data_IF_324187017583
#
_entry.id   IF_324187017583
#
_cell.length_a   1.000
_cell.length_b   1.000
_cell.length_c   1.000
_cell.angle_alpha   90.00
_cell.angle_beta   90.00
_cell.angle_gamma   90.00
#
_symmetry.space_group_name_H-M   'P 1'
#
loop_
_entity.id
_entity.type
_entity.pdbx_description
1 polymer ?
#
# COMPACT_ATOMS: atom_id res chain seq x y z
N UNK A 1 15.57 -26.74 7.28
CA UNK A 1 14.40 -27.32 8.38
C UNK A 1 13.58 -26.65 7.63
N UNK A 2 12.31 -26.69 6.56
CA UNK A 2 11.13 -25.74 6.41
C UNK A 2 10.62 -25.34 7.88
N UNK A 3 10.15 -24.17 7.74
CA UNK A 3 9.32 -23.80 8.80
C UNK A 3 8.18 -24.53 8.56
N UNK A 4 7.48 -25.23 9.89
CA UNK A 4 6.42 -25.53 9.87
C UNK A 4 5.07 -24.47 10.50
N UNK A 5 4.50 -23.98 9.25
CA UNK A 5 3.71 -22.94 9.82
C UNK A 5 2.41 -23.93 9.58
N UNK A 6 0.95 -22.98 10.47
CA UNK A 6 -0.10 -23.41 10.60
C UNK A 6 -1.00 -23.57 8.96
N UNK A 7 -1.63 -24.61 8.87
CA UNK A 7 -2.52 -24.65 7.19
C UNK A 7 -2.92 -23.35 7.35
N UNK A 8 -3.69 -22.60 7.92
CA UNK A 8 -4.37 -21.78 7.99
C UNK A 8 -3.53 -19.95 7.57
N UNK A 9 -2.35 -20.26 8.31
CA UNK A 9 -1.51 -19.08 7.55
C UNK A 9 -0.86 -19.36 6.42
N UNK A 10 -0.53 -20.70 6.05
CA UNK A 10 0.04 -20.72 4.65
C UNK A 10 -1.29 -20.68 3.36
N UNK A 11 -2.26 -20.60 3.57
CA UNK A 11 -3.46 -20.25 2.65
C UNK A 11 -3.96 -19.12 2.27
N UNK A 12 -3.28 -18.20 3.50
CA UNK A 12 -3.04 -16.67 3.20
C UNK A 12 -2.41 -16.09 1.81
N UNK A 13 -3.64 -15.30 0.86
CA UNK A 13 -2.72 -14.21 0.06
C UNK A 13 -1.77 -13.65 0.75
N UNK A 14 -0.43 -13.53 0.40
CA UNK A 14 0.44 -12.43 1.04
C UNK A 14 -0.18 -11.04 0.78
N UNK A 15 -0.12 -10.19 2.33
CA UNK A 15 -0.76 -8.65 1.58
C UNK A 15 0.83 -7.55 0.74
N UNK A 16 0.05 -7.26 -0.01
CA UNK A 16 0.95 -6.45 -0.77
C UNK A 16 0.52 -4.98 -0.49
N UNK A 17 1.44 -4.26 0.51
CA UNK A 17 1.06 -2.94 1.04
C UNK A 17 1.36 -1.82 -0.51
N UNK A 18 0.23 -0.99 0.08
CA UNK A 18 -0.10 0.39 -0.69
C UNK A 18 1.18 1.24 -1.42
N UNK A 19 1.15 1.32 -2.57
CA UNK A 19 2.84 1.89 -3.18
C UNK A 19 2.62 3.18 -2.70
N UNK A 20 3.94 3.81 -2.19
CA UNK A 20 4.14 5.24 -1.91
C UNK A 20 3.82 6.18 -2.86
N UNK A 21 3.28 7.42 -2.97
CA UNK A 21 2.84 8.30 -3.96
C UNK A 21 4.34 8.92 -4.67
N UNK A 22 5.48 8.46 -3.80
CA UNK A 22 6.85 9.43 -4.28
C UNK A 22 7.41 8.17 -5.25
N UNK A 23 7.11 7.06 -4.88
CA UNK A 23 7.11 6.22 -6.11
C UNK A 23 6.40 5.99 -7.42
N UNK A 24 5.08 6.31 -7.06
CA UNK A 24 4.72 6.65 -8.37
C UNK A 24 4.47 7.52 -9.38
N UNK A 25 4.60 8.49 -8.26
CA UNK A 25 5.25 9.68 -9.19
C UNK A 25 6.62 9.71 -10.01
N UNK A 26 7.87 9.08 -9.61
CA UNK A 26 9.06 8.59 -10.25
C UNK A 26 8.71 7.42 -11.43
N UNK A 27 7.73 6.74 -11.28
CA UNK A 27 7.39 5.74 -12.09
C UNK A 27 6.75 6.13 -12.90
N UNK A 28 5.62 6.98 -13.56
CA UNK A 28 4.92 7.30 -14.38
C UNK A 28 6.21 9.23 -15.20
N UNK A 29 6.70 9.64 -14.25
CA UNK A 29 7.66 10.69 -14.51
C UNK A 29 6.46 12.15 -14.50
N UNK A 30 5.58 11.79 -13.07
CA UNK A 30 4.79 13.27 -13.05
C UNK A 30 5.24 13.53 -11.68
N UNK A 31 4.74 14.86 -11.24
CA UNK A 31 4.69 15.40 -9.85
C UNK A 31 3.57 16.00 -9.52
N UNK A 32 3.26 16.39 -8.22
CA UNK A 32 2.54 16.87 -7.38
C UNK A 32 1.01 15.73 -7.48
N UNK A 33 1.25 14.63 -7.73
CA UNK A 33 -0.11 13.91 -7.55
C UNK A 33 -0.99 14.07 -6.70
N UNK A 34 -2.45 14.35 -6.65
CA UNK A 34 -3.38 14.51 -6.34
C UNK A 34 -4.39 13.31 -5.47
N UNK A 35 -4.18 12.83 -4.50
CA UNK A 35 -4.67 11.90 -3.54
C UNK A 35 -5.84 11.91 -3.34
N UNK A 36 -6.78 10.88 -3.97
CA UNK A 36 -8.02 10.70 -3.66
C UNK A 36 -8.53 9.45 -3.27
N UNK A 37 -7.36 8.30 -3.15
CA UNK A 37 -8.22 7.08 -2.77
C UNK A 37 -8.46 6.81 -1.31
N UNK A 38 -8.45 7.21 -0.56
CA UNK A 38 -8.09 6.99 0.87
C UNK A 38 -9.04 7.28 1.62
N UNK A 39 -9.88 7.78 1.68
CA UNK A 39 -11.02 8.59 1.92
C UNK A 39 -10.71 9.24 3.08
N UNK A 40 -9.54 10.07 2.66
CA UNK A 40 -8.91 10.96 3.66
C UNK A 40 -9.61 12.37 3.71
N UNK A 41 -9.29 13.17 4.89
CA UNK A 41 -9.73 14.69 5.16
C UNK A 41 -8.79 15.53 4.61
N UNK A 42 -9.33 16.42 3.08
CA UNK A 42 -8.37 17.02 2.61
C UNK A 42 -8.01 18.40 3.43
N UNK A 43 -8.77 18.36 4.35
CA UNK A 43 -8.34 19.82 5.63
C UNK A 43 -7.75 19.35 6.56
N UNK A 44 -7.25 18.25 6.92
CA UNK A 44 -6.85 18.02 7.94
C UNK A 44 -7.29 17.92 9.44
N UNK A 45 -6.52 17.80 10.89
CA UNK A 45 -7.06 17.86 12.07
C UNK A 45 -8.06 19.39 12.39
N UNK A 46 -7.99 19.16 13.28
CA UNK A 46 -9.05 20.04 13.77
C UNK A 46 -8.13 20.80 14.94
#
# INVERSE_FOLDING_TARGET
MPLKVHPDIASLIPYVPGKPIEELERELGISRAIKLASNENPLGPS
#
